data_IF_929969240960
#
_entry.id   IF_929969240960
#
_cell.length_a   1.000
_cell.length_b   1.000
_cell.length_c   1.000
_cell.angle_alpha   90.00
_cell.angle_beta   90.00
_cell.angle_gamma   90.00
#
_symmetry.space_group_name_H-M   'P 1'
#
loop_
_entity.id
_entity.type
_entity.pdbx_description
1 polymer ?
#
# COMPACT_ATOMS: atom_id res chain seq x y z
N UNK A 1 -4.47 9.58 -15.03
CA UNK A 1 -4.77 8.27 -13.77
C UNK A 1 -6.16 8.34 -13.44
N UNK A 2 -6.85 6.98 -13.76
CA UNK A 2 -7.79 6.94 -13.30
C UNK A 2 -7.93 5.75 -12.22
N UNK A 3 -8.35 6.36 -11.11
CA UNK A 3 -8.48 5.98 -9.30
C UNK A 3 -9.32 4.88 -9.38
N UNK A 4 -8.89 4.01 -8.94
CA UNK A 4 -9.92 2.85 -8.89
C UNK A 4 -10.63 2.55 -7.16
N UNK A 5 -10.01 3.31 -6.35
CA UNK A 5 -10.80 3.48 -5.10
C UNK A 5 -12.20 3.81 -5.10
N UNK A 6 -12.97 2.95 -4.34
CA UNK A 6 -14.47 4.11 -4.22
C UNK A 6 -14.65 4.75 -3.21
N UNK A 7 -14.18 6.40 -3.82
CA UNK A 7 -14.97 7.16 -3.25
C UNK A 7 -16.14 8.24 -3.19
N UNK A 8 -16.35 9.00 -2.62
CA UNK A 8 -17.84 9.77 -2.64
C UNK A 8 -17.82 10.57 -4.15
N UNK A 9 -16.49 11.39 -3.99
CA UNK A 9 -15.85 11.86 -5.15
C UNK A 9 -14.54 11.68 -5.80
N UNK A 10 -14.84 10.95 -6.83
CA UNK A 10 -13.83 9.89 -7.88
C UNK A 10 -12.58 11.44 -8.44
N UNK A 11 -13.81 12.51 -9.09
CA UNK A 11 -13.19 13.36 -9.57
C UNK A 11 -12.69 14.59 -9.12
N UNK A 12 -12.64 14.99 -8.33
CA UNK A 12 -12.04 15.55 -6.48
C UNK A 12 -10.84 14.78 -6.60
N UNK A 13 -10.45 13.81 -6.46
CA UNK A 13 -9.78 13.28 -5.97
C UNK A 13 -8.44 13.06 -6.93
N UNK A 14 -8.79 12.56 -8.31
CA UNK A 14 -8.22 12.36 -9.79
C UNK A 14 -7.73 14.03 -9.97
N UNK A 15 -8.52 14.71 -9.86
CA UNK A 15 -7.60 16.19 -10.25
C UNK A 15 -6.40 16.38 -8.87
N UNK A 16 -6.55 16.15 -8.29
CA UNK A 16 -5.60 16.40 -6.78
C UNK A 16 -4.69 15.26 -7.25
N UNK A 17 -4.57 14.25 -7.84
CA UNK A 17 -3.76 13.73 -7.43
C UNK A 17 -2.78 13.86 -8.70
N UNK A 18 -3.06 13.67 -9.90
CA UNK A 18 -2.96 14.48 -10.99
C UNK A 18 -2.15 15.87 -10.97
N UNK A 19 -2.62 16.73 -10.38
CA UNK A 19 -1.59 18.08 -10.37
C UNK A 19 -0.29 17.56 -9.23
N UNK A 20 -0.54 16.82 -7.84
CA UNK A 20 0.23 16.51 -7.41
C UNK A 20 1.58 15.83 -8.70
N UNK A 21 1.47 14.95 -8.81
CA UNK A 21 1.67 13.97 -9.64
C UNK A 21 2.51 15.24 -10.70
N UNK A 22 1.88 15.35 -11.27
CA UNK A 22 2.62 16.57 -11.89
C UNK A 22 4.00 17.96 -11.79
N UNK A 23 3.36 18.04 -10.34
CA UNK A 23 4.65 18.52 -9.63
C UNK A 23 5.55 18.44 -8.72
N UNK A 24 5.03 16.85 -8.65
CA UNK A 24 6.33 15.93 -7.67
C UNK A 24 6.85 14.85 -8.32
N UNK A 25 6.67 14.44 -9.69
CA UNK A 25 7.10 13.38 -10.09
C UNK A 25 8.37 12.70 -10.47
N UNK A 26 9.56 14.13 -10.70
CA UNK A 26 10.70 13.72 -10.68
C UNK A 26 11.62 13.07 -9.52
N UNK A 27 10.66 13.65 -8.40
CA UNK A 27 11.00 13.48 -6.57
C UNK A 27 10.54 11.97 -6.44
N UNK A 28 9.48 12.01 -6.95
CA UNK A 28 8.67 10.91 -6.31
C UNK A 28 9.16 9.49 -7.31
N UNK A 29 9.56 9.44 -8.39
CA UNK A 29 10.29 8.42 -9.03
C UNK A 29 11.87 8.31 -8.83
N UNK A 30 12.50 8.98 -8.51
CA UNK A 30 13.84 9.48 -7.82
C UNK A 30 13.51 8.40 -6.82
N UNK A 31 12.98 8.94 -5.61
CA UNK A 31 12.72 8.03 -4.25
C UNK A 31 12.03 6.38 -4.51
N UNK A 32 11.34 6.37 -5.53
CA UNK A 32 10.65 4.78 -5.49
C UNK A 32 12.00 4.29 -6.25
N UNK A 33 12.90 4.81 -7.46
CA UNK A 33 13.81 3.83 -8.05
C UNK A 33 14.96 3.61 -6.86
N UNK A 34 15.33 4.73 -6.28
CA UNK A 34 15.84 4.12 -4.78
C UNK A 34 15.51 3.16 -3.99
N UNK A 35 14.37 2.61 -3.67
CA UNK A 35 13.57 1.68 -3.19
C UNK A 35 13.66 0.89 -3.74
N UNK A 36 13.93 0.69 -5.17
CA UNK A 36 13.88 -0.50 -6.25
C UNK A 36 15.14 -1.19 -6.06
N UNK A 37 16.19 -0.47 -6.40
CA UNK A 37 17.29 -0.79 -6.53
C UNK A 37 18.24 -1.11 -5.46
N UNK A 38 17.52 -0.80 -4.16
CA UNK A 38 18.32 -1.05 -2.68
C UNK A 38 17.67 -2.48 -2.59
N UNK A 39 16.52 -3.14 -2.74
CA UNK A 39 15.72 -4.42 -2.73
C UNK A 39 15.99 -5.34 -3.60
N UNK A 40 16.12 -4.93 -5.10
CA UNK A 40 16.92 -5.70 -6.18
C UNK A 40 18.58 -6.06 -5.45
N UNK A 41 19.53 -5.10 -5.02
CA UNK A 41 20.77 -5.49 -4.78
C UNK A 41 20.73 -6.26 -3.64
N UNK A 42 19.93 -6.35 -2.63
CA UNK A 42 19.65 -7.12 -1.30
C UNK A 42 19.70 -8.65 -1.99
N UNK A 43 18.58 -8.68 -2.61
CA UNK A 43 17.73 -9.91 -3.17
C UNK A 43 18.82 -10.77 -4.27
N UNK A 44 20.20 -9.93 -4.96
CA UNK A 44 20.79 -10.48 -5.79
C UNK A 44 21.94 -10.77 -4.64
N UNK A 45 22.51 -10.09 -3.77
CA UNK A 45 23.35 -10.55 -2.90
C UNK A 45 22.72 -11.63 -2.10
N UNK A 46 22.08 -11.87 -1.19
CA UNK A 46 21.80 -12.69 -0.81
C UNK A 46 20.97 -14.50 -1.53
N UNK A 47 20.80 -14.32 -3.05
CA UNK A 47 21.27 -15.03 -4.28
C UNK A 47 22.45 -15.63 -4.74
N UNK A 48 23.48 -14.79 -4.52
CA UNK A 48 24.65 -14.87 -4.77
C UNK A 48 25.80 -15.34 -3.41
N UNK A 49 25.17 -15.41 -2.12
CA UNK A 49 25.67 -15.78 -0.85
C UNK A 49 25.70 -17.62 -0.88
N UNK A 50 26.44 -18.17 -0.95
CA UNK A 50 26.29 -19.73 -0.66
C UNK A 50 26.20 -20.23 0.71
N UNK A 51 26.75 -19.41 1.34
CA UNK A 51 26.42 -19.46 3.09
C UNK A 51 24.90 -18.69 3.59
N UNK A 52 24.07 -17.60 2.47
CA UNK A 52 23.16 -17.39 2.92
C UNK A 52 22.38 -18.67 3.23
N UNK A 53 21.65 -18.90 4.27
CA UNK A 53 20.87 -19.47 4.97
C UNK A 53 19.30 -18.49 5.00
N UNK A 54 18.98 -17.35 4.99
CA UNK A 54 18.31 -16.49 5.03
C UNK A 54 17.18 -16.95 3.67
N UNK A 55 15.98 -16.68 4.87
CA UNK A 55 14.74 -16.65 4.15
C UNK A 55 14.77 -16.44 2.46
N UNK A 56 15.24 -15.28 1.73
CA UNK A 56 15.43 -15.11 0.99
C UNK A 56 15.99 -16.45 -0.29
N UNK A 57 16.82 -16.91 0.01
CA UNK A 57 17.53 -18.29 -0.49
C UNK A 57 16.88 -19.49 -0.97
N UNK A 58 16.71 -20.07 0.54
CA UNK A 58 15.11 -21.23 0.96
C UNK A 58 14.13 -20.94 -0.07
N UNK A 59 13.57 -19.75 -0.26
CA UNK A 59 11.83 -19.65 -0.90
C UNK A 59 12.05 -19.05 -2.58
N UNK A 60 13.51 -19.07 -2.83
CA UNK A 60 13.91 -18.17 -4.30
C UNK A 60 14.44 -19.60 -5.31
N UNK A 61 15.08 -20.72 -4.88
CA UNK A 61 15.52 -21.48 -5.05
C UNK A 61 14.52 -22.54 -5.52
N UNK A 62 13.53 -22.46 -5.40
CA UNK A 62 12.52 -23.05 -4.98
C UNK A 62 11.13 -22.57 -6.21
N UNK A 63 11.26 -21.71 -6.51
CA UNK A 63 9.91 -21.31 -7.46
C UNK A 63 9.26 -20.53 -6.89
N UNK A 64 8.98 -20.58 -5.48
CA UNK A 64 8.41 -20.28 -4.57
C UNK A 64 7.85 -18.85 -4.06
N UNK A 65 8.19 -18.18 -4.67
CA UNK A 65 8.76 -16.18 -4.51
C UNK A 65 7.04 -15.75 -4.11
N UNK A 66 6.34 -16.43 -4.06
CA UNK A 66 4.82 -15.69 -4.06
C UNK A 66 4.05 -16.90 -2.95
N UNK A 67 4.37 -17.74 -2.62
CA UNK A 67 3.96 -18.58 -1.74
C UNK A 67 4.82 -18.41 -0.16
N UNK A 68 4.57 -17.56 0.68
CA UNK A 68 4.59 -17.76 2.20
C UNK A 68 5.25 -18.37 3.12
N UNK A 69 6.14 -17.02 3.27
CA UNK A 69 7.14 -17.17 4.39
C UNK A 69 6.39 -15.52 5.11
N UNK A 70 6.33 -15.33 5.88
CA UNK A 70 5.97 -14.42 7.09
C UNK A 70 7.09 -13.60 6.68
N UNK A 71 8.12 -13.86 6.88
CA UNK A 71 9.79 -12.80 6.65
C UNK A 71 9.84 -12.87 5.28
N UNK A 72 9.69 -13.12 4.36
CA UNK A 72 9.98 -12.68 3.65
C UNK A 72 9.31 -11.31 3.24
N UNK A 73 7.62 -11.77 3.24
CA UNK A 73 6.79 -10.64 3.21
C UNK A 73 7.06 -9.32 4.11
N UNK A 74 7.51 -9.88 5.49
CA UNK A 74 7.99 -8.81 6.00
C UNK A 74 8.88 -7.94 6.04
N UNK A 75 9.65 -8.86 5.42
CA UNK A 75 11.15 -8.18 4.44
C UNK A 75 10.49 -6.88 3.47
N UNK A 76 9.85 -7.44 2.76
CA UNK A 76 9.12 -6.46 1.53
C UNK A 76 8.39 -5.35 1.91
N UNK A 77 7.72 -5.26 3.46
CA UNK A 77 6.90 -4.54 4.05
C UNK A 77 7.35 -3.06 4.03
N UNK A 78 8.95 -2.85 4.84
CA UNK A 78 9.22 -1.87 5.24
C UNK A 78 10.18 -0.70 3.66
N UNK A 79 10.69 -1.34 3.05
CA UNK A 79 11.29 -0.56 1.82
C UNK A 79 10.62 -0.35 0.95
N UNK A 80 9.34 -1.36 0.71
CA UNK A 80 8.95 -0.95 -0.88
C UNK A 80 7.39 -0.45 -0.44
N UNK A 81 7.00 -1.45 0.66
CA UNK A 81 5.43 -1.24 1.10
C UNK A 81 5.11 -0.45 2.06
N UNK A 82 6.09 0.24 3.05
CA UNK A 82 5.74 1.35 3.69
C UNK A 82 6.48 2.49 3.13
N UNK A 83 7.90 2.49 2.86
CA UNK A 83 8.78 3.40 2.55
C UNK A 83 8.89 4.01 1.28
N UNK A 84 8.13 3.17 0.70
CA UNK A 84 8.57 3.20 -0.93
C UNK A 84 7.73 4.76 -1.40
N UNK A 85 6.58 4.87 -1.00
CA UNK A 85 5.46 6.06 -1.14
C UNK A 85 4.51 6.64 -0.48
N UNK A 86 4.55 6.13 0.52
CA UNK A 86 3.61 5.92 1.62
C UNK A 86 4.08 7.23 2.24
N UNK A 87 4.79 7.99 2.87
CA UNK A 87 5.56 8.66 3.39
C UNK A 87 5.64 10.20 3.17
N UNK A 88 5.82 10.17 1.23
CA UNK A 88 5.92 11.23 0.58
C UNK A 88 4.02 11.83 0.71
N UNK A 89 3.20 10.89 -0.13
CA UNK A 89 2.09 10.26 -0.64
C UNK A 89 0.96 11.11 0.88
N UNK A 90 1.43 10.30 2.48
CA UNK A 90 0.78 10.32 3.03
C UNK A 90 0.90 11.82 4.00
N UNK A 91 1.96 12.73 3.54
CA UNK A 91 2.20 13.92 4.08
C UNK A 91 1.29 15.43 3.57
N UNK A 92 0.18 15.20 3.71
CA UNK A 92 -0.69 16.04 3.59
C UNK A 92 -0.51 17.05 2.19
N UNK A 93 0.39 16.83 1.39
CA UNK A 93 0.73 17.42 0.34
C UNK A 93 0.10 16.98 -0.66
N UNK A 94 -1.24 15.72 -0.83
CA UNK A 94 -2.37 15.39 -2.02
C UNK A 94 -3.44 16.46 -1.81
N UNK A 95 -3.22 17.21 -0.78
CA UNK A 95 -4.29 18.16 -0.55
C UNK A 95 -6.03 17.35 -0.34
N UNK A 96 -6.19 16.24 0.09
CA UNK A 96 -7.30 15.65 0.59
C UNK A 96 -6.97 14.87 1.85
N UNK A 97 -7.91 14.60 2.83
CA UNK A 97 -7.80 13.07 3.26
C UNK A 97 -9.18 12.06 3.18
N UNK A 98 -8.85 10.69 3.72
CA UNK A 98 -10.21 9.83 3.00
C UNK A 98 -10.66 9.15 4.97
N UNK A 99 -11.33 9.02 4.82
CA UNK A 99 -12.31 9.14 6.06
C UNK A 99 -13.32 7.64 5.75
N UNK A 100 -13.24 7.00 6.92
CA UNK A 100 -14.65 6.01 6.74
C UNK A 100 -15.53 6.59 7.19
N UNK A 101 -17.32 6.12 7.13
CA UNK A 101 -17.87 7.34 7.63
C UNK A 101 -18.41 8.02 8.86
N UNK A 102 -18.37 6.67 10.02
CA UNK A 102 -18.21 6.98 11.29
C UNK A 102 -16.99 8.10 11.83
N UNK A 103 -15.92 7.58 11.16
CA UNK A 103 -14.78 8.39 11.28
C UNK A 103 -15.21 10.25 10.82
N UNK A 104 -15.58 10.28 9.78
CA UNK A 104 -16.18 11.50 9.26
C UNK A 104 -17.46 12.25 10.18
N UNK A 105 -18.28 11.60 10.58
CA UNK A 105 -19.64 12.00 11.31
C UNK A 105 -18.56 12.33 12.54
N UNK A 106 -17.79 12.09 13.45
CA UNK A 106 -17.08 12.51 14.48
C UNK A 106 -16.20 13.69 14.42
N UNK A 107 -15.62 13.64 13.17
CA UNK A 107 -14.92 14.90 12.50
C UNK A 107 -15.79 16.11 12.65
N UNK A 108 -17.06 15.71 11.92
CA UNK A 108 -18.13 16.59 11.47
C UNK A 108 -18.51 17.50 13.08
N UNK A 109 -18.71 16.55 13.99
CA UNK A 109 -19.22 16.49 15.55
C UNK A 109 -18.25 17.58 16.20
N UNK A 110 -17.14 17.47 15.75
CA UNK A 110 -16.03 18.27 16.82
C UNK A 110 -15.72 16.94 17.95
N UNK A 111 -16.04 16.05 17.78
CA UNK A 111 -15.58 14.89 19.32
C UNK A 111 -14.35 13.91 18.14
N UNK A 112 -13.66 14.15 18.12
CA UNK A 112 -12.84 13.14 17.42
C UNK A 112 -12.24 12.97 18.61
N UNK A 113 -11.19 13.56 19.24
CA UNK A 113 -10.37 13.45 20.14
C UNK A 113 -9.48 12.37 19.99
N UNK A 114 -9.15 11.21 20.82
CA UNK A 114 -8.12 10.22 20.81
C UNK A 114 -8.75 8.96 20.15
N UNK A 115 -9.74 9.07 19.43
CA UNK A 115 -10.35 8.18 18.72
C UNK A 115 -10.37 7.30 17.40
N UNK A 116 -9.39 8.30 16.41
CA UNK A 116 -8.95 7.90 15.22
C UNK A 116 -8.39 6.84 15.18
N UNK A 117 -7.45 6.61 14.23
CA UNK A 117 -6.66 5.80 13.79
C UNK A 117 -6.33 6.29 12.55
N UNK A 118 -4.90 6.44 11.71
CA UNK A 118 -4.55 5.94 10.31
C UNK A 118 -4.49 4.72 9.83
N UNK A 119 -5.28 4.24 9.06
CA UNK A 119 -4.99 3.03 8.48
C UNK A 119 -4.28 2.84 6.92
N UNK A 120 -3.71 1.96 6.59
CA UNK A 120 -3.27 1.97 5.36
C UNK A 120 -4.12 0.77 4.66
N UNK A 121 -5.27 1.44 3.38
CA UNK A 121 -6.17 1.13 2.13
C UNK A 121 -5.79 -0.36 1.83
N UNK A 122 -4.27 -0.35 1.73
CA UNK A 122 -4.28 -1.60 1.22
C UNK A 122 -2.83 -2.13 2.02
N UNK A 123 -3.45 -2.87 2.77
CA UNK A 123 -2.12 -3.87 3.85
C UNK A 123 -0.42 -2.98 3.16
N UNK A 124 0.36 -2.66 3.48
CA UNK A 124 2.06 -2.25 3.33
C UNK A 124 2.59 -3.49 2.85
N UNK A 125 2.56 -4.82 3.71
CA UNK A 125 3.08 -6.09 3.29
C UNK A 125 2.95 -6.86 1.52
N UNK A 126 1.42 -6.43 1.38
CA UNK A 126 0.92 -6.47 0.18
C UNK A 126 1.33 -6.31 -0.79
N UNK A 127 1.06 -4.56 -0.56
CA UNK A 127 1.97 -3.82 -1.17
C UNK A 127 3.24 -3.79 -1.53
N UNK A 128 3.99 -4.30 -1.03
CA UNK A 128 5.31 -4.45 -0.55
C UNK A 128 6.40 -6.09 -1.93
N UNK A 129 5.17 -6.67 -1.71
CA UNK A 129 5.15 -7.97 -2.21
C UNK A 129 4.79 -7.82 -3.84
N UNK A 130 3.25 -6.77 -3.82
CA UNK A 130 3.37 -6.60 -5.28
C UNK A 130 3.75 -5.88 -5.93
N UNK A 131 4.97 -4.76 -5.84
CA UNK A 131 5.57 -3.96 -6.26
C UNK A 131 6.78 -4.92 -6.55
N UNK A 132 7.38 -5.54 -5.92
CA UNK A 132 8.56 -6.82 -5.85
C UNK A 132 8.31 -8.00 -7.29
N UNK A 133 7.33 -8.34 -7.03
CA UNK A 133 6.82 -8.94 -8.10
C UNK A 133 6.62 -9.01 -9.19
N UNK A 134 5.95 -7.68 -9.75
CA UNK A 134 5.92 -6.55 -10.88
C UNK A 134 7.02 -6.20 -11.27
N UNK A 135 7.94 -5.79 -10.53
CA UNK A 135 9.36 -5.37 -10.17
C UNK A 135 10.48 -6.82 -11.63
N UNK A 136 9.82 -7.84 -10.73
CA UNK A 136 10.80 -9.14 -11.26
C UNK A 136 10.54 -9.60 -12.35
N UNK A 137 9.28 -9.47 -12.45
CA UNK A 137 8.27 -9.91 -13.93
C UNK A 137 8.81 -8.83 -15.22
N UNK A 138 8.94 -7.24 -14.70
CA UNK A 138 9.28 -6.70 -15.77
C UNK A 138 10.33 -6.87 -16.55
N UNK A 139 11.54 -8.02 -15.74
CA UNK A 139 12.99 -8.15 -16.18
C UNK A 139 13.69 -7.16 -15.17
N UNK A 140 13.58 -6.27 -13.72
CA UNK A 140 14.29 -5.44 -13.37
C UNK A 140 14.14 -4.17 -14.08
N UNK A 141 13.06 -4.13 -15.07
CA UNK A 141 13.01 -2.48 -15.42
C UNK A 141 12.47 -1.57 -14.53
N UNK A 142 13.79 -1.21 -14.03
CA UNK A 142 13.32 0.31 -13.08
C UNK A 142 12.54 1.16 -13.99
N UNK A 143 12.47 1.67 -15.37
CA UNK A 143 12.11 2.52 -16.12
C UNK A 143 10.37 2.46 -16.34
N UNK A 144 9.82 1.40 -16.43
CA UNK A 144 8.54 0.65 -16.66
C UNK A 144 8.06 1.14 -15.52
N UNK A 145 9.12 0.72 -14.18
CA UNK A 145 8.23 0.73 -12.92
C UNK A 145 8.33 2.31 -12.54
N UNK A 146 8.97 2.94 -12.89
CA UNK A 146 8.77 5.04 -12.41
C UNK A 146 7.92 5.25 -13.13
N UNK A 147 7.74 5.35 -15.12
CA UNK A 147 6.74 5.40 -15.61
C UNK A 147 5.72 5.34 -16.07
N UNK A 148 5.33 4.18 -15.66
CA UNK A 148 3.86 3.56 -16.42
C UNK A 148 3.56 3.13 -15.01
N UNK A 149 4.23 1.99 -14.54
CA UNK A 149 3.27 1.27 -13.20
C UNK A 149 3.18 2.10 -11.95
N UNK A 150 3.94 3.07 -11.81
CA UNK A 150 4.20 3.91 -10.34
C UNK A 150 3.01 4.55 -10.68
N UNK A 151 2.75 5.70 -11.60
CA UNK A 151 1.27 6.60 -12.11
C UNK A 151 0.31 6.34 -11.76
N UNK A 152 0.04 4.73 -12.37
CA UNK A 152 -1.49 4.19 -12.38
C UNK A 152 -1.49 3.80 -11.42
N UNK A 153 -0.52 3.19 -10.26
CA UNK A 153 -0.79 2.81 -9.28
C UNK A 153 -0.82 3.43 -7.54
N UNK A 154 -0.66 4.89 -7.90
CA UNK A 154 -0.32 5.76 -6.52
C UNK A 154 -1.21 5.55 -5.81
N UNK A 155 -3.00 5.09 -5.88
CA UNK A 155 -3.75 4.75 -4.54
C UNK A 155 -3.18 3.99 -3.88
N UNK A 156 -2.47 2.61 -3.72
CA UNK A 156 -1.95 1.70 -3.25
C UNK A 156 -1.13 2.21 -1.94
N UNK A 157 -0.59 3.86 -1.95
CA UNK A 157 0.20 4.38 -0.85
C UNK A 157 -0.84 5.15 -0.07
N UNK A 158 -2.52 4.91 -0.46
CA UNK A 158 -3.21 6.11 0.37
C UNK A 158 -3.68 5.53 1.94
N UNK A 159 -3.83 6.25 2.44
CA UNK A 159 -4.63 6.11 3.60
C UNK A 159 -5.74 6.16 4.05
N UNK A 160 -6.53 5.33 4.83
CA UNK A 160 -7.82 6.29 5.41
C UNK A 160 -8.07 6.46 6.67
N UNK A 161 -8.35 7.73 7.67
CA UNK A 161 -8.42 7.95 8.87
C UNK A 161 -9.95 7.14 8.71
N UNK A 162 -9.36 5.82 9.86
CA UNK A 162 -10.95 5.29 10.42
C UNK A 162 -10.61 5.00 12.16
N UNK A 163 -11.91 4.92 12.49
CA UNK A 163 -12.00 4.82 14.20
C UNK A 163 -10.83 3.98 14.51
N UNK A 164 -10.43 3.46 15.84
CA UNK A 164 -9.52 2.91 16.42
C UNK A 164 -10.42 1.60 16.48
N UNK A 165 -11.89 1.68 17.08
CA UNK A 165 -12.73 0.21 17.08
C UNK A 165 -13.07 -0.18 15.75
N UNK A 166 -12.88 0.07 14.44
CA UNK A 166 -12.84 -0.23 13.10
C UNK A 166 -11.74 -1.25 13.23
N UNK A 167 -10.06 -0.28 13.00
CA UNK A 167 -9.41 -0.99 13.04
C UNK A 167 -8.98 -1.91 14.22
N UNK A 168 -9.43 -2.24 15.27
CA UNK A 168 -9.26 -3.24 15.77
C UNK A 168 -10.11 -4.49 15.49
N UNK A 169 -11.36 -4.31 15.08
CA UNK A 169 -11.62 -5.61 14.16
C UNK A 169 -11.01 -5.91 13.10
N UNK A 170 -9.99 -5.01 12.26
CA UNK A 170 -8.99 -5.44 11.10
C UNK A 170 -8.20 -6.54 11.73
N UNK A 171 -7.48 -5.86 13.13
CA UNK A 171 -6.82 -6.39 13.57
C UNK A 171 -7.08 -7.66 14.03
N UNK A 172 -8.25 -8.15 14.93
CA UNK A 172 -9.00 -9.13 15.61
C UNK A 172 -9.24 -10.73 14.57
N UNK A 173 -9.86 -10.02 13.26
CA UNK A 173 -10.01 -11.20 12.09
C UNK A 173 -8.64 -11.38 11.48
N UNK A 174 -7.42 -10.48 11.59
CA UNK A 174 -6.11 -10.98 10.80
C UNK A 174 -5.31 -12.34 12.06
N UNK A 175 -5.84 -12.07 13.34
CA UNK A 175 -5.15 -13.06 14.28
C UNK A 175 -6.23 -14.25 13.95
N UNK A 176 -7.64 -14.02 13.80
CA UNK A 176 -8.52 -15.62 13.15
C UNK A 176 -8.50 -15.86 11.83
N UNK A 177 -7.31 -15.45 11.44
CA UNK A 177 -7.28 -16.63 9.98
C UNK A 177 -8.35 -16.22 8.68
N UNK A 178 -9.10 -14.55 9.00
CA UNK A 178 -10.00 -14.40 8.09
C UNK A 178 -8.72 -12.91 7.52
N UNK A 179 -7.56 -13.65 7.62
CA UNK A 179 -6.62 -12.00 7.23
C UNK A 179 -6.68 -11.69 5.83
N UNK A 180 -7.07 -10.51 5.88
CA UNK A 180 -5.87 -9.51 4.51
C UNK A 180 -5.04 -10.81 3.65
N UNK A 181 -4.84 -11.16 4.15
CA UNK A 181 -3.75 -12.44 3.29
C UNK A 181 -4.43 -13.39 2.41
N UNK A 182 -5.65 -13.69 2.56
CA UNK A 182 -5.92 -14.52 1.31
C UNK A 182 -7.38 -13.92 0.87
N UNK A 183 -7.05 -12.55 0.18
CA UNK A 183 -7.75 -11.35 -0.45
C UNK A 183 -6.90 -11.35 -1.61
N UNK A 184 -7.09 -11.96 -2.62
CA UNK A 184 -6.15 -11.23 -3.92
C UNK A 184 -5.96 -10.01 -3.84
N UNK A 185 -4.89 -8.97 -4.62
CA UNK A 185 -4.74 -7.63 -4.64
C UNK A 185 -5.87 -7.50 -5.36
N UNK A 186 -6.71 -7.86 -6.54
CA UNK A 186 -7.60 -7.34 -6.97
C UNK A 186 -9.12 -7.26 -5.70
N UNK A 187 -8.81 -8.27 -5.00
CA UNK A 187 -10.11 -8.40 -4.33
C UNK A 187 -10.09 -7.07 -2.87
N UNK A 188 -8.68 -7.09 -2.68
CA UNK A 188 -8.27 -5.53 -2.17
C UNK A 188 -8.43 -4.17 -2.34
N UNK A 189 -8.41 -3.87 -3.51
CA UNK A 189 -8.31 -3.12 -4.21
C UNK A 189 -10.57 -2.60 -4.18
N UNK A 190 -11.03 -3.79 -4.66
CA UNK A 190 -12.60 -3.58 -3.98
C UNK A 190 -12.40 -3.41 -2.88
N UNK A 191 -11.93 -2.96 -1.62
CA UNK A 191 -11.98 -2.38 -0.21
C UNK A 191 -13.33 -3.83 0.29
N UNK A 192 -12.67 -4.89 -0.29
CA UNK A 192 -13.60 -6.14 0.19
C UNK A 192 -13.52 -6.35 1.83
N UNK A 193 -12.04 -6.38 2.42
CA UNK A 193 -11.58 -6.32 3.59
C UNK A 193 -12.39 -5.35 4.53
N UNK A 194 -12.58 -4.02 3.98
CA UNK A 194 -13.23 -3.00 4.37
C UNK A 194 -15.07 -2.98 4.84
N UNK A 195 -15.56 -3.86 4.08
CA UNK A 195 -17.17 -4.67 3.77
C UNK A 195 -17.03 -5.35 5.52
N UNK A 196 -16.08 -6.60 5.33
CA UNK A 196 -16.49 -7.42 5.87
C UNK A 196 -16.17 -7.08 7.01
N UNK A 197 -15.43 -6.03 7.42
CA UNK A 197 -15.24 -5.41 9.10
C UNK A 197 -16.51 -4.61 9.27
N UNK A 198 -17.26 -3.80 8.71
CA UNK A 198 -18.06 -3.39 8.54
C UNK A 198 -17.98 -2.10 8.09
N UNK A 199 -17.01 -1.52 7.64
CA UNK A 199 -16.83 -0.07 6.77
C UNK A 199 -16.90 0.19 6.15
N UNK A 200 -18.30 0.86 5.70
CA UNK A 200 -19.10 1.33 4.82
C UNK A 200 -18.74 2.00 3.53
N UNK A 201 -18.84 1.97 2.18
CA UNK A 201 -18.41 2.12 0.94
C UNK A 201 -19.33 3.19 0.23
N UNK A 202 -18.83 4.52 0.12
CA UNK A 202 -17.20 4.82 -0.52
C UNK A 202 -16.67 5.34 0.62
N UNK A 203 -15.29 5.69 0.42
CA UNK A 203 -14.96 6.52 1.58
C UNK A 203 -14.67 7.79 1.13
N UNK A 204 -15.23 9.04 2.08
CA UNK A 204 -15.42 10.31 2.12
C UNK A 204 -14.35 10.98 2.30
N UNK A 205 -14.38 11.80 0.73
CA UNK A 205 -13.37 12.38 0.86
C UNK A 205 -13.47 13.99 1.53
N UNK A 206 -12.08 14.33 2.20
CA UNK A 206 -12.58 15.55 2.45
C UNK A 206 -11.19 16.33 2.22
N UNK A 207 -11.86 17.96 1.79
CA UNK A 207 -10.49 18.84 1.60
C UNK A 207 -9.63 19.48 2.86
#
# INVERSE_FOLDING_TARGET
>A
MNMKLPVNDVKFVNDKVSKYWNENQNELKAYFHNKLMGVKGEYQAALNNPYDTSVFKKHYSNGDVINNTGKFRSFLRLPLGYNALVLPLNKTNVGFELFSEAAYKLKVARKIGNKLTKDHIFGVTEVGVHIFVEFMNSGWDWKYMCDEWLPNNLELFFTCRILKSEHQKEDDNDTNGVARGEHTLEQKMLLEHYKEIGIPLPLIVVN
#
